data_IF_370941470212
#
_entry.id   IF_370941470212
#
_cell.length_a   1.000
_cell.length_b   1.000
_cell.length_c   1.000
_cell.angle_alpha   90.00
_cell.angle_beta   90.00
_cell.angle_gamma   90.00
#
_symmetry.space_group_name_H-M   'P 1'
#
loop_
_entity.id
_entity.type
_entity.pdbx_description
1 polymer ?
#
# COMPACT_ATOMS: atom_id res chain seq x y z
N UNK A 1 9.78 23.52 31.65
CA UNK A 1 8.30 23.68 31.79
C UNK A 1 7.75 23.17 30.63
N UNK A 2 7.82 20.87 30.80
CA UNK A 2 7.01 20.38 29.92
C UNK A 2 5.64 20.56 30.19
N UNK A 3 4.65 21.19 29.43
CA UNK A 3 3.55 21.89 28.81
C UNK A 3 2.56 20.94 29.49
N UNK A 4 1.68 21.31 30.18
CA UNK A 4 0.26 20.31 30.41
C UNK A 4 -0.69 19.99 30.04
N UNK A 5 -0.39 20.61 28.70
CA UNK A 5 -0.97 19.69 27.54
C UNK A 5 -0.49 18.55 26.82
N UNK A 6 0.95 18.10 27.44
CA UNK A 6 1.28 17.41 26.75
C UNK A 6 0.98 15.68 28.21
N UNK A 7 0.60 16.15 29.09
CA UNK A 7 0.46 15.23 30.03
C UNK A 7 -1.21 15.03 29.69
N UNK A 8 -1.93 15.55 29.53
CA UNK A 8 -2.96 15.46 29.97
C UNK A 8 -3.65 14.63 27.87
N UNK A 9 -2.79 14.81 26.75
CA UNK A 9 -3.02 14.01 25.63
C UNK A 9 -2.18 12.62 25.87
N UNK A 10 -1.13 12.45 27.09
CA UNK A 10 -0.73 11.29 27.30
C UNK A 10 -1.81 10.06 28.07
N UNK A 11 -2.41 11.21 28.83
CA UNK A 11 -3.68 10.28 29.75
C UNK A 11 -4.78 10.00 28.37
N UNK A 12 -5.65 10.32 27.88
CA UNK A 12 -6.37 9.93 26.58
C UNK A 12 -5.76 9.31 25.84
N UNK A 13 -4.99 9.41 25.49
CA UNK A 13 -4.14 8.28 24.35
C UNK A 13 -3.47 6.67 24.70
N UNK A 14 -3.63 6.71 26.81
CA UNK A 14 -3.12 5.79 27.26
C UNK A 14 -4.43 4.89 27.48
N UNK A 15 -5.85 5.94 28.12
CA UNK A 15 -7.18 5.21 28.15
C UNK A 15 -7.90 5.06 26.57
N UNK A 16 -7.56 5.55 25.88
CA UNK A 16 -8.54 5.54 24.16
C UNK A 16 -7.54 4.16 23.48
N UNK A 17 -6.47 3.91 23.75
CA UNK A 17 -5.86 3.18 22.74
C UNK A 17 -6.10 1.80 22.45
N UNK A 18 -7.17 1.15 23.31
CA UNK A 18 -7.78 -0.26 23.03
C UNK A 18 -8.99 0.06 22.99
N UNK A 19 -8.95 -0.84 21.15
CA UNK A 19 -10.26 -0.65 20.68
C UNK A 19 -11.94 -1.20 21.69
N UNK A 20 -11.89 -1.88 22.67
CA UNK A 20 -13.04 -2.02 23.23
C UNK A 20 -13.18 -1.14 24.02
N UNK A 21 -12.48 -0.24 24.76
CA UNK A 21 -12.32 1.07 25.50
C UNK A 21 -13.00 2.44 24.95
N UNK A 22 -12.06 2.07 23.09
CA UNK A 22 -13.16 3.19 22.07
C UNK A 22 -14.41 3.35 21.78
N UNK A 23 -15.03 1.72 21.68
CA UNK A 23 -16.45 0.90 21.38
C UNK A 23 -17.28 1.62 22.98
N UNK A 24 -16.89 1.48 23.93
CA UNK A 24 -17.65 2.03 25.05
C UNK A 24 -17.89 3.39 24.88
N UNK A 25 -17.01 3.88 24.78
CA UNK A 25 -16.88 5.79 25.16
C UNK A 25 -17.64 5.78 23.38
N UNK A 26 -17.74 5.45 22.13
CA UNK A 26 -18.41 5.74 20.94
C UNK A 26 -19.75 5.36 21.22
N UNK A 27 -20.17 4.28 22.23
CA UNK A 27 -21.32 4.46 22.48
C UNK A 27 -21.98 4.79 23.44
N UNK A 28 -21.43 5.53 24.25
CA UNK A 28 -21.92 6.48 25.47
C UNK A 28 -22.39 7.95 24.91
N UNK A 29 -21.16 8.28 23.59
CA UNK A 29 -21.41 9.26 22.74
C UNK A 29 -22.75 9.69 22.22
N UNK A 30 -22.76 8.57 21.29
CA UNK A 30 -23.82 8.12 20.67
C UNK A 30 -25.18 8.16 21.02
N UNK A 31 -25.35 7.68 22.42
CA UNK A 31 -26.94 7.24 23.05
C UNK A 31 -26.94 8.08 24.40
N UNK A 32 -25.75 8.29 24.57
CA UNK A 32 -25.39 9.78 25.59
C UNK A 32 -25.54 8.78 27.35
N UNK A 33 -25.86 7.62 27.56
CA UNK A 33 -26.35 6.57 28.43
C UNK A 33 -26.45 5.46 28.11
N UNK A 34 -25.32 4.07 28.63
CA UNK A 34 -25.93 2.65 28.73
C UNK A 34 -25.83 1.95 30.05
N UNK A 35 -26.71 0.93 29.89
CA UNK A 35 -26.52 0.22 31.06
C UNK A 35 -25.41 -1.03 30.96
N UNK A 36 -25.11 -1.74 32.17
CA UNK A 36 -23.63 -2.70 32.23
C UNK A 36 -24.03 -3.49 30.64
N UNK A 37 -25.27 -4.15 31.11
CA UNK A 37 -25.67 -4.91 30.10
C UNK A 37 -26.24 -5.20 28.87
N UNK A 38 -26.23 -3.75 28.29
CA UNK A 38 -26.47 -3.11 27.09
C UNK A 38 -24.85 -3.13 26.56
N UNK A 39 -24.36 -2.55 27.50
CA UNK A 39 -23.08 -2.63 26.84
C UNK A 39 -21.96 -4.05 26.74
N UNK A 40 -22.24 -4.65 27.45
CA UNK A 40 -22.05 -6.06 27.91
C UNK A 40 -22.59 -7.14 26.43
N UNK A 41 -23.95 -6.75 25.97
CA UNK A 41 -24.60 -7.33 24.83
C UNK A 41 -24.12 -6.82 23.97
N UNK A 42 -24.09 -5.55 23.75
CA UNK A 42 -23.16 -4.89 22.40
C UNK A 42 -21.85 -5.33 21.86
N UNK A 43 -20.86 -5.31 23.33
CA UNK A 43 -19.78 -5.65 22.79
C UNK A 43 -18.90 -7.17 23.01
N UNK A 44 -20.14 -8.12 22.99
CA UNK A 44 -20.12 -9.22 23.55
C UNK A 44 -18.47 -10.14 24.01
N UNK A 45 -17.96 -9.08 24.79
CA UNK A 45 -17.23 -9.76 25.63
C UNK A 45 -17.49 -10.07 27.40
N UNK A 46 -16.45 -10.75 27.71
CA UNK A 46 -16.99 -11.41 29.26
C UNK A 46 -16.69 -10.35 30.30
N UNK A 47 -17.77 -10.64 30.99
CA UNK A 47 -18.47 -9.60 32.44
C UNK A 47 -16.75 -9.25 33.23
N UNK A 48 -15.64 -9.81 33.55
CA UNK A 48 -14.64 -9.67 33.73
C UNK A 48 -13.90 -8.57 33.20
N UNK A 49 -13.86 -8.69 31.80
CA UNK A 49 -13.06 -7.58 31.24
C UNK A 49 -13.71 -6.53 30.83
N UNK A 50 -15.08 -6.63 30.87
CA UNK A 50 -16.01 -5.13 31.25
C UNK A 50 -15.72 -4.42 31.91
N UNK A 51 -16.05 -4.54 32.56
CA UNK A 51 -15.51 -4.17 34.21
C UNK A 51 -13.76 -3.66 34.63
N UNK A 52 -12.72 -4.60 34.23
CA UNK A 52 -12.04 -3.86 33.39
C UNK A 52 -11.80 -3.06 32.42
N UNK A 53 -12.43 -2.89 31.84
CA UNK A 53 -12.44 -1.53 30.74
C UNK A 53 -13.14 -0.67 30.92
N UNK A 54 -13.72 -0.49 32.07
CA UNK A 54 -14.94 0.20 32.64
C UNK A 54 -13.81 1.33 33.83
N UNK A 55 -13.08 0.16 34.57
CA UNK A 55 -12.43 0.85 35.55
C UNK A 55 -10.94 1.39 35.25
N UNK A 56 -10.75 0.91 33.69
CA UNK A 56 -9.41 1.64 33.31
C UNK A 56 -10.22 2.84 32.43
N UNK A 57 -11.21 3.02 32.58
CA UNK A 57 -11.67 4.39 31.84
C UNK A 57 -12.51 5.07 32.71
N UNK A 58 -12.07 5.14 34.12
CA UNK A 58 -12.51 6.11 35.41
C UNK A 58 -11.59 7.63 34.91
N UNK A 59 -12.21 8.50 35.46
CA UNK A 59 -12.38 9.80 34.94
C UNK A 59 -12.93 10.25 34.01
N UNK A 60 -13.06 9.36 33.01
CA UNK A 60 -13.30 9.53 31.87
C UNK A 60 -15.62 9.13 31.28
N UNK A 61 -15.12 7.70 32.47
CA UNK A 61 -16.67 7.30 31.98
C UNK A 61 -16.89 7.28 33.65
N UNK A 62 -18.07 8.07 34.32
CA UNK A 62 -19.01 7.92 35.20
C UNK A 62 -20.26 7.35 35.23
N UNK A 63 -20.60 6.07 36.49
CA UNK A 63 -21.40 6.09 36.39
C UNK A 63 -23.08 6.56 37.45
N UNK A 64 -24.19 7.21 36.69
CA UNK A 64 -25.06 8.03 37.29
C UNK A 64 -25.79 7.25 38.38
N UNK A 65 -26.77 7.97 38.99
CA UNK A 65 -27.40 7.40 40.15
C UNK A 65 -28.86 6.33 39.30
N UNK A 66 -28.62 6.23 38.14
CA UNK A 66 -29.53 5.24 37.39
C UNK A 66 -28.89 3.97 37.46
N UNK A 67 -27.38 3.99 37.77
CA UNK A 67 -26.98 2.81 37.54
C UNK A 67 -26.12 2.62 36.17
N UNK A 68 -25.97 3.87 34.83
CA UNK A 68 -26.29 3.75 33.91
C UNK A 68 -24.76 4.88 33.88
N UNK A 69 -23.94 4.42 32.82
CA UNK A 69 -22.40 5.11 32.39
C UNK A 69 -23.12 5.95 31.45
N UNK A 70 -22.29 7.19 31.57
CA UNK A 70 -22.26 8.19 30.85
C UNK A 70 -20.79 8.68 31.00
N UNK A 71 -20.35 9.38 29.87
CA UNK A 71 -19.07 10.46 29.44
C UNK A 71 -19.33 11.37 30.59
N UNK A 72 -18.06 11.01 30.94
CA UNK A 72 -17.44 12.64 32.05
C UNK A 72 -16.93 13.87 31.23
N UNK A 73 -16.70 15.27 31.49
CA UNK A 73 -16.61 16.36 30.47
C UNK A 73 -15.29 16.50 29.74
N UNK A 74 -14.17 15.24 30.66
CA UNK A 74 -12.99 14.84 30.30
C UNK A 74 -13.34 13.91 29.34
N UNK A 75 -14.15 12.80 29.67
CA UNK A 75 -14.52 12.26 28.52
C UNK A 75 -14.70 12.48 27.39
N UNK A 76 -16.06 13.51 27.61
CA UNK A 76 -16.60 14.03 25.99
C UNK A 76 -14.93 14.74 25.82
N UNK A 77 -14.38 15.69 26.35
CA UNK A 77 -12.83 16.25 25.72
C UNK A 77 -12.37 15.02 25.00
N UNK A 78 -12.16 14.46 25.69
CA UNK A 78 -10.86 13.15 25.34
C UNK A 78 -11.22 12.02 23.81
N UNK A 79 -13.24 11.96 23.68
CA UNK A 79 -13.31 11.25 22.40
C UNK A 79 -13.40 12.57 21.49
N UNK A 80 -13.55 14.16 21.47
CA UNK A 80 -13.56 14.73 20.69
C UNK A 80 -12.24 14.96 20.17
N UNK A 81 -11.35 15.06 21.13
CA UNK A 81 -9.95 15.17 20.84
C UNK A 81 -8.91 13.35 20.00
N UNK A 82 -9.50 13.03 20.39
CA UNK A 82 -9.20 11.88 19.73
C UNK A 82 -10.15 11.20 18.71
N UNK A 83 -11.53 11.59 18.23
CA UNK A 83 -11.88 11.49 16.79
C UNK A 83 -11.70 13.08 16.18
N UNK A 84 -11.32 13.87 16.37
CA UNK A 84 -9.93 15.00 15.78
C UNK A 84 -8.91 14.44 15.19
N UNK A 85 -8.24 13.60 16.52
CA UNK A 85 -7.10 13.09 16.01
C UNK A 85 -7.67 11.88 15.36
N UNK A 86 -8.70 10.90 14.89
CA UNK A 86 -8.69 9.78 14.15
C UNK A 86 -9.01 10.70 12.71
N UNK A 87 -9.58 11.41 12.53
CA UNK A 87 -10.19 12.45 11.77
C UNK A 87 -8.93 13.01 11.05
N UNK A 88 -7.75 13.26 12.23
CA UNK A 88 -6.49 13.65 11.62
C UNK A 88 -5.82 12.44 11.12
N UNK A 89 -6.10 11.12 11.57
CA UNK A 89 -5.23 9.91 11.56
C UNK A 89 -5.78 9.49 10.04
N UNK A 90 -7.17 9.85 9.99
CA UNK A 90 -7.77 9.20 8.45
C UNK A 90 -7.51 10.22 7.61
N UNK A 91 -7.13 11.68 7.92
CA UNK A 91 -7.07 12.74 7.31
C UNK A 91 -5.51 12.69 6.78
N UNK A 92 -4.76 12.36 8.21
CA UNK A 92 -3.24 12.29 7.73
C UNK A 92 -2.88 10.82 7.17
N UNK A 93 -4.00 9.86 7.02
CA UNK A 93 -3.11 8.43 6.31
C UNK A 93 -3.65 8.50 4.81
N UNK A 94 -4.80 9.97 4.50
CA UNK A 94 -5.28 10.19 3.10
C UNK A 94 -4.60 11.97 2.98
N UNK A 95 -3.52 12.39 4.27
CA UNK A 95 -2.94 13.69 4.05
C UNK A 95 -1.92 13.49 5.06
N UNK A 96 -0.64 12.54 5.17
CA UNK A 96 0.38 12.68 5.80
C UNK A 96 0.91 14.21 5.61
N UNK A 97 0.94 15.08 6.75
CA UNK A 97 1.85 16.18 6.97
C UNK A 97 3.22 16.10 7.42
N UNK A 98 3.80 15.18 6.43
CA UNK A 98 4.94 15.47 6.56
C UNK A 98 5.16 16.93 5.78
N UNK A 99 5.70 17.73 6.88
CA UNK A 99 6.47 18.99 5.94
C UNK A 99 6.82 19.17 5.22
N UNK A 100 6.88 18.35 3.90
CA UNK A 100 7.56 18.44 2.80
C UNK A 100 7.44 19.91 2.37
N UNK A 101 8.56 20.11 2.28
CA UNK A 101 8.70 21.45 0.84
C UNK A 101 8.08 21.20 -0.32
N UNK A 102 7.56 21.97 -1.57
CA UNK A 102 7.18 21.29 -2.92
C UNK A 102 7.94 20.50 -3.40
N UNK A 103 8.85 19.82 -3.22
CA UNK A 103 10.17 18.92 -3.42
C UNK A 103 9.96 17.72 -2.91
N UNK A 104 9.19 17.87 -1.98
CA UNK A 104 9.10 16.13 -1.15
C UNK A 104 7.98 16.07 -1.52
N UNK A 105 6.65 16.91 -1.64
CA UNK A 105 5.82 16.12 -2.51
C UNK A 105 5.22 15.53 -3.70
N UNK A 106 6.53 16.24 -4.46
CA UNK A 106 6.86 15.73 -5.66
C UNK A 106 7.79 14.49 -5.25
N UNK A 107 8.46 13.77 -5.03
CA UNK A 107 9.26 12.96 -4.67
C UNK A 107 8.48 11.77 -3.98
N UNK A 108 7.45 12.30 -3.02
CA UNK A 108 6.56 11.09 -2.63
C UNK A 108 5.68 10.58 -3.70
N UNK A 109 5.13 12.03 -4.00
CA UNK A 109 4.33 11.30 -5.13
C UNK A 109 4.77 10.58 -6.48
N UNK A 110 6.55 10.99 -7.11
CA UNK A 110 6.99 10.10 -8.06
C UNK A 110 7.03 8.82 -7.48
N UNK A 111 7.79 9.14 -6.26
CA UNK A 111 7.81 7.55 -5.70
C UNK A 111 7.41 6.50 -5.21
N UNK A 112 5.81 6.84 -4.48
CA UNK A 112 5.05 5.93 -4.09
C UNK A 112 3.57 6.43 -4.70
N UNK A 113 3.63 7.53 -5.91
CA UNK A 113 2.19 7.12 -6.97
C UNK A 113 1.03 7.31 -6.11
N UNK A 114 1.11 8.04 -4.83
CA UNK A 114 -0.10 7.97 -3.42
C UNK A 114 -1.10 8.18 -4.56
N UNK A 115 -1.56 9.32 -4.55
CA UNK A 115 -2.75 10.58 -5.39
C UNK A 115 -3.06 9.38 -6.56
N UNK A 116 -1.91 8.52 -7.20
CA UNK A 116 -2.81 7.97 -8.63
C UNK A 116 -3.20 6.59 -8.05
N UNK A 117 -2.46 6.09 -7.01
CA UNK A 117 -3.15 5.13 -6.56
C UNK A 117 -4.73 4.87 -6.14
N UNK A 118 -4.76 5.89 -4.91
CA UNK A 118 -6.13 6.15 -4.46
C UNK A 118 -6.98 6.74 -5.53
N UNK A 119 -6.54 6.99 -6.71
CA UNK A 119 -7.54 7.34 -7.48
C UNK A 119 -7.62 6.44 -8.44
N UNK A 120 -6.93 5.49 -9.25
CA UNK A 120 -7.20 4.00 -9.81
C UNK A 120 -8.08 3.07 -8.93
N UNK A 121 -7.88 3.23 -7.34
CA UNK A 121 -8.27 2.33 -6.73
C UNK A 121 -9.75 2.88 -5.81
N UNK A 122 -10.32 4.08 -6.31
CA UNK A 122 -11.54 4.57 -5.66
C UNK A 122 -13.01 3.96 -7.08
N UNK A 123 -12.47 4.18 -7.82
CA UNK A 123 -12.64 3.07 -9.33
C UNK A 123 -12.12 2.40 -10.45
N UNK A 124 -12.27 0.67 -9.92
CA UNK A 124 -11.46 -0.07 -10.28
C UNK A 124 -12.08 -0.33 -11.48
N UNK A 125 -13.13 -0.60 -12.04
CA UNK A 125 -13.73 -0.70 -13.04
C UNK A 125 -13.46 0.51 -14.24
N UNK A 126 -12.99 1.49 -14.03
CA UNK A 126 -12.82 3.02 -14.68
C UNK A 126 -11.20 3.26 -14.87
N UNK A 127 -10.55 2.24 -14.31
CA UNK A 127 -8.82 2.33 -14.56
C UNK A 127 -8.46 1.15 -15.12
N UNK A 128 -9.53 0.51 -15.55
CA UNK A 128 -9.10 -0.61 -16.45
C UNK A 128 -8.48 -0.76 -17.96
N UNK A 129 -9.02 0.38 -18.58
CA UNK A 129 -8.72 0.63 -19.49
C UNK A 129 -7.35 1.23 -19.61
N UNK A 130 -6.92 2.01 -18.46
CA UNK A 130 -5.69 2.75 -18.74
C UNK A 130 -4.26 1.85 -18.12
N UNK A 131 -4.43 0.32 -17.67
CA UNK A 131 -4.28 -0.65 -17.44
C UNK A 131 -3.91 -1.22 -18.62
N UNK A 132 -5.07 -1.46 -19.49
CA UNK A 132 -4.94 -2.16 -20.90
C UNK A 132 -3.83 -1.07 -21.84
N UNK A 133 -3.71 0.08 -21.66
CA UNK A 133 -2.97 1.16 -22.07
C UNK A 133 -1.38 0.59 -22.11
N UNK A 134 -1.05 0.74 -20.67
CA UNK A 134 0.22 0.36 -20.08
C UNK A 134 0.99 -0.92 -20.60
N UNK A 135 -0.28 -1.80 -20.57
CA UNK A 135 -0.16 -3.16 -21.38
C UNK A 135 0.76 -3.37 -22.45
N UNK A 136 -0.16 -2.44 -23.03
CA UNK A 136 -0.38 -2.60 -24.81
C UNK A 136 1.20 -1.75 -24.98
N UNK A 137 1.49 -0.57 -24.53
CA UNK A 137 2.29 0.14 -24.79
C UNK A 137 3.49 -0.40 -24.51
N UNK A 138 3.89 -1.27 -22.87
CA UNK A 138 4.92 -2.47 -22.98
C UNK A 138 5.83 -3.15 -23.48
N UNK A 139 4.07 -3.91 -24.40
CA UNK A 139 4.47 -4.74 -25.83
C UNK A 139 5.08 -4.17 -26.84
N UNK A 140 4.67 -3.13 -26.92
CA UNK A 140 4.99 -2.10 -28.33
C UNK A 140 5.91 -1.75 -27.82
N UNK A 141 6.69 -0.94 -26.68
CA UNK A 141 8.02 -1.04 -26.42
C UNK A 141 9.02 -2.11 -26.76
N UNK A 142 8.79 -3.10 -26.30
CA UNK A 142 9.52 -4.33 -26.40
C UNK A 142 9.61 -4.92 -27.70
N UNK A 143 8.90 -4.75 -28.68
CA UNK A 143 8.66 -5.22 -29.97
C UNK A 143 9.38 -4.06 -30.92
N UNK A 144 9.48 -2.51 -30.13
CA UNK A 144 10.46 -2.01 -31.38
C UNK A 144 11.89 -1.93 -30.72
N UNK A 145 11.95 -2.52 -29.52
CA UNK A 145 13.57 -1.99 -29.06
C UNK A 145 14.26 -3.44 -29.24
N UNK A 146 13.22 -5.16 -29.34
CA UNK A 146 13.68 -6.16 -29.55
C UNK A 146 14.55 -6.56 -28.00
N UNK A 147 13.83 -6.00 -26.88
CA UNK A 147 14.30 -6.66 -25.54
C UNK A 147 13.05 -7.55 -25.16
N UNK A 148 13.93 -8.48 -24.49
CA UNK A 148 12.74 -9.63 -23.75
C UNK A 148 11.85 -9.23 -22.79
N UNK A 149 10.62 -8.90 -22.22
CA UNK A 149 10.47 -8.81 -21.18
C UNK A 149 10.25 -9.86 -20.49
N UNK A 150 11.08 -10.31 -19.35
CA UNK A 150 10.99 -11.46 -18.22
C UNK A 150 10.26 -11.04 -16.90
N UNK A 151 9.19 -11.10 -16.24
CA UNK A 151 8.75 -10.24 -15.65
C UNK A 151 8.70 -8.66 -15.15
N UNK A 152 9.36 -8.44 -14.59
CA UNK A 152 10.07 -7.25 -13.83
C UNK A 152 11.37 -7.23 -14.66
N UNK A 153 12.01 -8.08 -15.66
CA UNK A 153 13.25 -7.53 -15.95
C UNK A 153 13.21 -7.28 -17.62
N UNK A 154 14.16 -6.85 -18.19
CA UNK A 154 14.34 -6.69 -19.84
C UNK A 154 15.55 -7.54 -20.19
N UNK A 155 15.53 -8.44 -21.14
CA UNK A 155 17.13 -9.26 -21.24
C UNK A 155 17.27 -9.17 -22.89
N UNK A 156 18.17 -9.50 -22.98
CA UNK A 156 19.01 -9.44 -24.42
C UNK A 156 17.93 -10.55 -25.07
N UNK A 157 17.37 -10.73 -26.85
CA UNK A 157 16.50 -11.90 -27.05
C UNK A 157 17.25 -12.79 -27.18
N UNK A 158 16.46 -13.81 -26.94
CA UNK A 158 17.00 -15.34 -27.22
C UNK A 158 17.11 -15.87 -28.33
N UNK A 159 17.85 -16.33 -28.80
CA UNK A 159 17.39 -16.99 -30.47
C UNK A 159 16.89 -17.98 -30.22
N UNK A 160 15.80 -18.05 -31.36
CA UNK A 160 14.68 -18.80 -31.50
C UNK A 160 13.30 -18.05 -31.26
N UNK A 161 12.86 -17.09 -30.46
CA UNK A 161 11.32 -16.53 -30.16
C UNK A 161 11.58 -15.42 -31.42
N UNK A 162 10.23 -15.91 -31.72
CA UNK A 162 9.76 -14.96 -32.65
C UNK A 162 9.86 -13.52 -32.24
N UNK A 163 9.56 -12.00 -32.59
CA UNK A 163 9.59 -11.12 -32.04
C UNK A 163 8.53 -10.67 -31.25
N UNK A 164 7.41 -11.08 -32.47
CA UNK A 164 5.57 -11.12 -32.11
C UNK A 164 5.52 -11.99 -30.84
N UNK A 165 6.34 -12.59 -29.97
CA UNK A 165 6.16 -13.10 -28.61
C UNK A 165 6.07 -12.21 -27.74
N UNK A 166 6.98 -11.21 -28.21
CA UNK A 166 7.53 -10.24 -27.01
C UNK A 166 6.05 -9.27 -26.65
N UNK A 167 5.23 -9.42 -27.65
CA UNK A 167 3.78 -8.73 -27.26
C UNK A 167 2.92 -9.02 -25.98
N UNK A 168 2.96 -10.67 -25.91
CA UNK A 168 2.79 -11.44 -25.07
C UNK A 168 3.20 -11.90 -23.65
N UNK A 169 4.56 -11.89 -23.85
CA UNK A 169 5.33 -11.80 -23.07
C UNK A 169 5.56 -11.06 -21.44
N UNK A 170 5.17 -9.41 -21.95
CA UNK A 170 5.13 -8.40 -21.22
C UNK A 170 3.46 -8.50 -20.51
N UNK A 171 2.68 -8.76 -21.00
CA UNK A 171 1.09 -8.85 -20.52
C UNK A 171 1.04 -10.12 -19.58
N UNK A 172 1.86 -11.17 -19.81
CA UNK A 172 2.07 -12.50 -19.29
C UNK A 172 2.74 -12.44 -18.22
N UNK A 173 3.79 -12.13 -17.68
CA UNK A 173 4.97 -11.38 -17.35
C UNK A 173 4.10 -10.12 -15.46
N UNK A 174 3.13 -9.12 -16.46
CA UNK A 174 2.28 -8.44 -15.33
C UNK A 174 1.25 -9.18 -14.74
N UNK A 175 0.45 -10.55 -15.51
CA UNK A 175 -0.61 -11.62 -15.29
C UNK A 175 0.30 -12.19 -13.71
N UNK A 176 1.43 -12.96 -14.12
CA UNK A 176 2.00 -13.92 -13.03
C UNK A 176 2.45 -12.90 -11.85
N UNK A 177 3.32 -11.44 -12.09
CA UNK A 177 3.87 -10.51 -10.55
C UNK A 177 1.90 -10.48 -10.34
N UNK A 178 1.30 -10.00 -10.64
CA UNK A 178 -0.01 -9.91 -9.93
C UNK A 178 -0.29 -11.45 -9.04
N UNK A 179 -0.79 -12.64 -9.66
CA UNK A 179 -1.17 -13.44 -9.56
C UNK A 179 -0.12 -13.95 -7.74
N UNK A 180 1.25 -13.78 -8.03
CA UNK A 180 1.71 -13.82 -7.15
C UNK A 180 2.44 -13.28 -5.90
N UNK A 181 1.67 -12.01 -6.39
CA UNK A 181 1.34 -10.78 -5.30
C UNK A 181 -0.09 -11.11 -4.60
N UNK A 182 -0.50 -11.47 -5.01
CA UNK A 182 -2.21 -12.00 -4.50
C UNK A 182 -1.98 -13.43 -4.04
N UNK A 183 -1.71 -14.12 -4.60
CA UNK A 183 -1.30 -15.15 -3.42
C UNK A 183 -0.31 -15.06 -2.18
N UNK A 184 0.67 -14.46 -2.23
CA UNK A 184 1.28 -14.28 -1.31
C UNK A 184 0.65 -13.14 -0.32
N UNK A 185 -0.82 -12.33 -0.51
CA UNK A 185 -1.22 -11.54 0.23
C UNK A 185 -2.46 -12.28 1.05
N UNK A 186 -2.75 -13.71 0.70
CA UNK A 186 -4.19 -14.54 0.50
C UNK A 186 -3.23 -15.60 1.43
N UNK A 187 -2.16 -16.02 1.29
CA UNK A 187 -1.86 -17.08 2.25
C UNK A 187 -0.87 -16.38 3.62
N UNK A 188 -0.38 -15.34 3.49
CA UNK A 188 0.29 -14.76 4.90
C UNK A 188 -0.47 -13.85 5.79
N UNK A 189 -1.41 -13.22 5.32
CA UNK A 189 -2.61 -11.96 5.88
C UNK A 189 -3.99 -12.75 6.08
N UNK A 190 -4.28 -13.72 5.32
CA UNK A 190 -5.92 -13.95 4.78
C UNK A 190 -6.71 -12.79 4.55
N UNK A 191 -6.40 -11.87 3.72
CA UNK A 191 -6.76 -10.82 3.19
C UNK A 191 -7.20 -10.95 2.00
N UNK A 192 -8.99 -11.39 1.69
CA UNK A 192 -9.37 -11.87 0.50
C UNK A 192 -10.38 -10.07 0.35
N UNK A 193 -10.30 -9.49 -1.17
CA UNK A 193 -10.85 -8.41 -2.10
C UNK A 193 -9.76 -7.73 -1.93
N UNK A 194 -10.07 -6.91 -3.04
CA UNK A 194 -9.28 -5.80 -3.77
C UNK A 194 -8.65 -6.13 -4.38
N UNK A 195 -8.77 -7.46 -5.66
CA UNK A 195 -8.41 -8.16 -6.53
C UNK A 195 -8.31 -7.53 -7.40
N UNK A 196 -9.32 -6.61 -8.06
CA UNK A 196 -9.36 -5.44 -9.12
C UNK A 196 -8.53 -4.27 -9.04
N UNK A 197 -8.83 -3.61 -8.14
CA UNK A 197 -7.35 -2.70 -7.42
C UNK A 197 -5.98 -2.89 -7.39
N UNK A 198 -5.70 -4.00 -7.15
CA UNK A 198 -4.51 -4.88 -7.46
C UNK A 198 -4.05 -5.04 -8.52
N UNK A 199 -4.95 -5.64 -9.15
CA UNK A 199 -4.74 -5.50 -10.63
C UNK A 199 -4.25 -4.62 -11.64
N UNK A 200 -5.00 -3.34 -11.70
CA UNK A 200 -4.97 -1.77 -11.93
C UNK A 200 -3.61 -1.43 -11.20
N UNK A 201 -3.21 -1.76 -9.87
CA UNK A 201 -2.41 -1.39 -9.26
C UNK A 201 -0.91 -1.76 -9.48
N UNK A 202 -0.68 -3.10 -9.75
CA UNK A 202 0.14 -3.87 -10.29
C UNK A 202 0.82 -3.63 -11.62
N UNK A 203 -0.03 -3.16 -12.84
CA UNK A 203 0.16 -2.03 -14.14
C UNK A 203 0.52 -1.29 -13.96
N UNK A 204 0.58 -0.39 -12.95
CA UNK A 204 0.83 1.07 -12.81
C UNK A 204 1.93 1.00 -12.31
N UNK A 205 2.37 -0.27 -11.30
CA UNK A 205 3.84 -0.41 -10.69
C UNK A 205 4.68 -0.73 -11.54
N UNK A 206 4.07 -1.35 -12.36
CA UNK A 206 4.98 -1.84 -13.83
C UNK A 206 5.85 -0.40 -15.06
N UNK A 207 5.17 0.60 -14.86
CA UNK A 207 4.96 1.57 -16.06
C UNK A 207 7.08 2.30 -15.84
N UNK A 208 7.59 1.98 -14.32
CA UNK A 208 8.78 2.63 -14.28
C UNK A 208 9.46 1.81 -15.26
N UNK A 209 9.24 0.88 -15.48
CA UNK A 209 9.89 -0.58 -15.81
C UNK A 209 10.28 -0.44 -17.25
N UNK A 210 9.41 0.32 -18.40
CA UNK A 210 9.32 0.84 -19.47
C UNK A 210 10.49 1.87 -19.72
N UNK A 211 11.30 2.45 -18.73
CA UNK A 211 12.07 3.75 -18.84
C UNK A 211 13.42 3.27 -19.35
N UNK A 212 13.45 1.78 -18.97
CA UNK A 212 14.96 1.33 -19.82
C UNK A 212 14.62 1.29 -21.22
N UNK A 213 13.65 0.43 -21.60
CA UNK A 213 13.50 0.22 -23.21
C UNK A 213 13.21 1.66 -23.62
N UNK A 214 12.73 2.46 -23.89
CA UNK A 214 12.01 3.82 -23.85
C UNK A 214 13.18 4.52 -23.71
N UNK A 215 13.98 4.83 -23.11
CA UNK A 215 15.64 5.69 -23.44
C UNK A 215 16.53 4.78 -24.33
N UNK A 216 16.54 3.36 -24.30
CA UNK A 216 17.32 2.59 -25.05
C UNK A 216 16.38 2.99 -27.12
N UNK A 217 15.21 3.38 -26.59
CA UNK A 217 14.18 3.38 -28.35
C UNK A 217 14.65 4.61 -28.63
N UNK A 218 15.11 6.09 -28.02
CA UNK A 218 15.17 7.23 -28.08
C UNK A 218 16.76 6.89 -28.39
N UNK A 219 17.65 7.07 -27.74
CA UNK A 219 18.98 7.18 -27.79
C UNK A 219 19.64 6.24 -29.08
N UNK A 220 18.93 4.74 -29.32
CA UNK A 220 19.10 3.82 -30.85
C UNK A 220 19.42 4.93 -31.85
N UNK A 221 18.76 6.00 -32.40
CA UNK A 221 19.53 6.57 -33.40
C UNK A 221 19.95 7.47 -33.13
N UNK A 222 20.66 8.15 -32.44
CA UNK A 222 21.56 9.74 -32.33
C UNK A 222 22.89 8.63 -32.20
N UNK A 223 23.41 7.82 -31.59
CA UNK A 223 24.81 7.21 -31.22
C UNK A 223 25.35 5.39 -31.24
N UNK A 224 25.97 5.16 -31.64
CA UNK A 224 26.71 4.28 -31.93
C UNK A 224 28.11 4.49 -30.27
N UNK A 225 28.32 5.48 -30.32
CA UNK A 225 29.11 6.04 -28.66
C UNK A 225 28.46 5.34 -27.34
N UNK A 226 27.31 5.59 -27.55
CA UNK A 226 26.31 5.52 -26.43
C UNK A 226 26.40 3.60 -25.88
N UNK A 227 26.36 2.75 -26.70
CA UNK A 227 26.84 1.55 -26.77
C UNK A 227 27.60 1.21 -25.75
N UNK A 228 28.63 2.01 -25.00
CA UNK A 228 29.70 1.34 -24.32
C UNK A 228 28.85 1.69 -23.30
N UNK A 229 27.99 2.70 -22.76
CA UNK A 229 27.38 2.69 -21.25
C UNK A 229 26.62 1.89 -20.56
N UNK A 230 26.87 0.34 -21.01
CA UNK A 230 26.53 -0.71 -20.14
C UNK A 230 26.10 -0.60 -18.47
N UNK A 231 27.10 -0.21 -18.47
CA UNK A 231 27.61 0.64 -16.62
C UNK A 231 26.11 1.46 -16.37
N UNK A 232 26.48 2.49 -16.88
CA UNK A 232 25.21 3.74 -16.85
C UNK A 232 23.39 2.74 -16.73
N UNK A 233 22.84 1.93 -17.98
CA UNK A 233 22.06 1.04 -18.63
C UNK A 233 21.79 0.23 -16.79
N UNK A 234 22.91 -0.27 -16.66
CA UNK A 234 23.05 -1.00 -15.55
C UNK A 234 22.17 -0.30 -14.19
N UNK A 235 22.88 0.32 -14.20
CA UNK A 235 22.60 1.51 -12.65
C UNK A 235 21.15 1.75 -12.77
N UNK A 236 20.66 2.44 -13.97
CA UNK A 236 19.20 2.79 -14.19
C UNK A 236 18.12 1.43 -14.23
N UNK A 237 18.79 0.52 -14.62
CA UNK A 237 17.80 -0.52 -14.30
C UNK A 237 17.49 -1.26 -13.09
N UNK A 238 18.65 -1.10 -12.03
CA UNK A 238 18.97 -0.95 -10.77
C UNK A 238 17.67 0.12 -10.11
N UNK A 239 17.86 1.28 -10.69
CA UNK A 239 16.93 2.46 -9.85
C UNK A 239 15.82 2.31 -10.10
N UNK A 240 15.49 1.74 -11.41
CA UNK A 240 13.93 1.65 -11.72
C UNK A 240 13.24 0.62 -10.90
N UNK A 241 13.84 -0.76 -10.57
CA UNK A 241 13.42 -1.77 -10.07
C UNK A 241 13.39 -1.63 -8.53
N UNK A 242 13.89 -0.47 -8.28
CA UNK A 242 14.09 -0.36 -6.67
C UNK A 242 12.20 0.82 -6.84
N UNK A 243 12.45 1.54 -7.68
CA UNK A 243 11.23 1.94 -7.76
C UNK A 243 9.52 1.35 -7.95
N UNK A 244 10.28 0.18 -8.99
CA UNK A 244 8.78 -0.60 -9.35
C UNK A 244 8.50 -1.19 -7.86
N UNK A 245 9.78 -1.83 -7.10
CA UNK A 245 9.47 -2.29 -5.56
C UNK A 245 8.56 -1.39 -4.77
N UNK A 246 8.54 -0.28 -4.86
CA UNK A 246 8.15 0.79 -4.28
C UNK A 246 6.80 1.23 -4.35
N UNK A 247 6.36 1.14 -5.89
CA UNK A 247 5.19 1.47 -6.28
C UNK A 247 4.62 0.40 -5.71
N UNK A 248 4.76 -0.96 -6.22
CA UNK A 248 3.97 -2.40 -5.88
C UNK A 248 3.58 -2.25 -4.48
N UNK A 249 4.79 -2.31 -3.65
CA UNK A 249 4.23 -2.07 -2.32
C UNK A 249 2.76 -1.37 -1.69
N UNK A 250 3.25 -0.09 -2.19
CA UNK A 250 1.84 1.07 -2.61
C UNK A 250 0.98 0.35 -2.98
N UNK A 251 0.64 -0.38 -3.86
CA UNK A 251 -0.12 -0.24 -4.59
C UNK A 251 -1.06 -1.74 -3.50
N UNK A 252 -0.01 -2.72 -3.09
CA UNK A 252 -0.50 -3.70 -2.36
C UNK A 252 -1.22 -3.12 -1.30
N UNK A 253 -0.84 -2.16 -0.33
CA UNK A 253 -0.96 -1.52 0.36
C UNK A 253 -2.31 -0.60 0.45
N UNK A 254 -2.71 -0.40 -0.36
CA UNK A 254 -3.74 0.83 -0.95
C UNK A 254 -4.77 -0.62 -1.05
N UNK A 255 -4.68 -1.28 -2.31
CA UNK A 255 -5.48 -2.33 -2.35
C UNK A 255 -6.00 -3.59 -1.70
N UNK A 256 -5.05 -4.26 -0.52
CA UNK A 256 -5.67 -5.04 0.09
C UNK A 256 -5.59 -4.14 1.61
N UNK A 257 -5.17 -2.53 2.00
CA UNK A 257 -5.70 -2.33 3.33
C UNK A 257 -4.39 -2.61 4.50
N UNK A 258 -3.57 -3.24 3.91
CA UNK A 258 -2.35 -3.36 4.86
C UNK A 258 -1.13 -2.40 5.26
N UNK A 259 -0.46 -2.72 6.46
CA UNK A 259 0.60 -1.76 6.87
C UNK A 259 1.73 -1.76 5.73
N UNK A 260 2.09 -0.78 5.35
CA UNK A 260 3.05 -0.66 4.40
C UNK A 260 4.62 -1.67 4.41
N UNK A 261 4.76 -1.51 5.46
CA UNK A 261 5.98 -2.24 6.75
C UNK A 261 5.34 -4.36 5.48
N UNK A 262 4.80 -4.56 6.09
CA UNK A 262 4.04 -5.74 5.53
C UNK A 262 4.02 -5.70 4.00
N UNK A 263 3.50 -4.91 3.37
CA UNK A 263 3.57 -4.80 1.95
C UNK A 263 4.86 -5.00 1.46
N UNK A 264 5.70 -3.68 1.91
CA UNK A 264 6.92 -3.75 1.23
C UNK A 264 7.80 -4.97 1.40
N UNK A 265 7.40 -5.98 2.59
CA UNK A 265 7.98 -7.34 2.37
C UNK A 265 7.40 -8.13 1.36
N UNK A 266 6.29 -8.49 1.11
CA UNK A 266 5.58 -9.02 0.13
C UNK A 266 6.28 -8.80 -1.30
N UNK A 267 6.80 -7.36 -1.31
CA UNK A 267 6.66 -6.86 -2.84
C UNK A 267 8.14 -7.22 -2.93
N UNK A 268 9.18 -6.69 -1.55
CA UNK A 268 10.44 -7.71 -1.60
C UNK A 268 10.57 -9.15 -1.79
N UNK A 269 9.85 -9.97 -1.51
CA UNK A 269 9.26 -11.53 -1.72
C UNK A 269 9.32 -12.03 -3.24
N UNK A 270 8.19 -10.95 -3.46
CA UNK A 270 8.10 -11.24 -4.90
C UNK A 270 9.24 -10.84 -5.87
N UNK A 271 9.98 -9.51 -5.73
CA UNK A 271 11.35 -9.32 -6.23
C UNK A 271 12.33 -10.59 -6.23
N UNK A 272 12.45 -11.20 -4.85
CA UNK A 272 13.26 -11.84 -4.96
C UNK A 272 12.76 -13.12 -6.22
N UNK A 273 11.66 -14.14 -5.76
CA UNK A 273 10.99 -14.89 -5.85
C UNK A 273 11.31 -14.36 -8.07
N UNK A 274 11.03 -13.36 -8.26
CA UNK A 274 11.64 -13.08 -10.13
C UNK A 274 13.03 -13.21 -10.37
N UNK A 275 14.22 -12.50 -9.06
CA UNK A 275 15.46 -12.85 -9.56
C UNK A 275 15.78 -14.28 -10.16
N UNK A 276 14.97 -15.15 -9.04
CA UNK A 276 15.44 -16.38 -8.74
C UNK A 276 15.20 -17.47 -10.13
N UNK A 277 13.42 -16.79 -10.54
CA UNK A 277 13.04 -16.95 -12.01
C UNK A 277 13.87 -17.27 -12.75
N UNK A 278 14.45 -15.87 -13.10
CA UNK A 278 15.58 -15.26 -13.96
C UNK A 278 16.53 -16.19 -14.09
N UNK A 279 17.40 -16.45 -12.85
CA UNK A 279 18.78 -17.15 -12.60
C UNK A 279 18.46 -18.45 -13.00
N UNK A 280 17.39 -19.12 -12.65
CA UNK A 280 16.93 -20.25 -12.92
C UNK A 280 17.18 -20.87 -14.38
N UNK A 281 16.33 -19.74 -15.26
CA UNK A 281 15.81 -19.69 -16.66
C UNK A 281 17.01 -19.27 -17.22
N UNK A 282 18.11 -18.56 -16.86
CA UNK A 282 19.50 -18.50 -17.60
C UNK A 282 20.23 -19.87 -17.14
N UNK A 283 20.14 -20.47 -16.13
CA UNK A 283 20.73 -21.43 -15.87
C UNK A 283 20.75 -22.60 -16.70
N UNK A 284 20.02 -22.76 -16.90
CA UNK A 284 19.28 -24.28 -17.75
C UNK A 284 19.40 -23.65 -19.63
N UNK A 285 20.01 -22.83 -20.07
CA UNK A 285 20.43 -22.17 -21.20
C UNK A 285 18.89 -22.22 -22.17
N UNK A 286 17.95 -22.04 -21.60
CA UNK A 286 16.61 -20.87 -22.15
C UNK A 286 17.32 -20.21 -22.34
N UNK A 287 18.41 -19.07 -22.45
CA UNK A 287 18.61 -18.16 -22.24
C UNK A 287 20.11 -17.73 -23.15
#
# INVERSE_FOLDING_TARGET
MLDKSDESLTRVYNALANPTRRQIVQILKERGKAGFKELHETLKISVGALYHHLDSLEGFVAQGADRKYVLTDDGRAAINAFSTGEERIIANAAQTPTTESRFGFLSSELLFGRTVFNYLSREPLRSLPIAAMILALGGAISFMTNLEPILLFYLNPTQGIAKTWFLLLFPLGWFITFAVADIMCNLFYRRSGGELSLVNGTAFAMLPLLLVPGLILLVQPFSAVIQSATAFTILLQIGVQVWVVCLLSSAISISKGLKMERTALISLAVMYLNITAVIFALSLGLF
#
